data_IF_497146371938
#
_entry.id   IF_497146371938
#
_cell.length_a   1.000
_cell.length_b   1.000
_cell.length_c   1.000
_cell.angle_alpha   90.00
_cell.angle_beta   90.00
_cell.angle_gamma   90.00
#
_symmetry.space_group_name_H-M   'P 1'
#
loop_
_entity.id
_entity.type
_entity.pdbx_description
1 polymer ?
#
# COMPACT_ATOMS: atom_id res chain seq x y z
N UNK A 1 38.68 -41.01 25.70
CA UNK A 1 38.20 -40.10 25.55
C UNK A 1 37.46 -39.29 24.36
N UNK A 2 35.87 -39.53 24.36
CA UNK A 2 35.25 -39.26 23.60
C UNK A 2 35.48 -37.61 23.42
N UNK A 3 36.00 -36.83 22.26
CA UNK A 3 35.62 -35.27 22.31
C UNK A 3 34.71 -35.52 21.62
N UNK A 4 34.20 -34.35 22.47
CA UNK A 4 33.11 -33.51 21.60
C UNK A 4 32.98 -32.96 19.94
N UNK A 5 32.22 -33.33 19.29
CA UNK A 5 32.59 -33.04 17.77
C UNK A 5 32.00 -31.93 17.72
N UNK A 6 31.37 -30.72 19.18
CA UNK A 6 31.05 -29.41 18.61
C UNK A 6 32.23 -28.53 19.20
N UNK A 7 33.08 -27.68 18.26
CA UNK A 7 33.86 -26.76 18.45
C UNK A 7 33.06 -25.51 18.56
N UNK A 8 33.27 -25.25 19.79
CA UNK A 8 32.35 -24.44 20.15
C UNK A 8 33.36 -23.18 19.69
N UNK A 9 32.93 -22.92 18.41
CA UNK A 9 33.76 -21.40 17.71
C UNK A 9 32.88 -20.35 18.35
N UNK A 10 33.28 -19.80 19.66
CA UNK A 10 32.87 -18.50 19.77
C UNK A 10 32.52 -17.33 18.86
N UNK A 11 33.76 -17.24 17.44
CA UNK A 11 33.68 -15.93 16.58
C UNK A 11 32.17 -16.51 15.37
N UNK A 12 32.01 -17.72 15.48
CA UNK A 12 31.03 -17.73 14.31
C UNK A 12 29.73 -17.95 15.09
N UNK A 13 29.96 -18.11 16.62
CA UNK A 13 28.45 -17.39 16.99
C UNK A 13 27.85 -16.00 16.94
N UNK A 14 29.19 -15.36 17.65
CA UNK A 14 29.20 -14.08 17.36
C UNK A 14 28.91 -13.71 16.09
N UNK A 15 29.20 -14.11 15.20
CA UNK A 15 29.11 -14.01 13.78
C UNK A 15 27.67 -14.35 13.68
N UNK A 16 26.94 -15.24 13.38
CA UNK A 16 25.60 -15.54 13.56
C UNK A 16 24.57 -14.87 14.45
N UNK A 17 25.04 -13.89 15.73
CA UNK A 17 24.55 -13.77 16.35
C UNK A 17 23.91 -12.19 15.70
N UNK A 18 25.16 -11.85 15.22
CA UNK A 18 24.96 -10.24 14.29
C UNK A 18 24.29 -10.30 13.38
N UNK A 19 24.06 -11.36 12.28
CA UNK A 19 23.50 -11.70 11.16
C UNK A 19 22.02 -11.64 11.68
N UNK A 20 21.83 -12.22 12.65
CA UNK A 20 20.10 -12.45 12.92
C UNK A 20 19.88 -11.32 13.50
N UNK A 21 20.76 -10.20 15.08
CA UNK A 21 20.21 -9.51 14.43
C UNK A 21 20.16 -8.05 13.58
N UNK A 22 20.98 -8.22 13.05
CA UNK A 22 20.85 -6.78 11.40
C UNK A 22 19.66 -7.22 10.71
N UNK A 23 19.36 -8.82 10.41
CA UNK A 23 18.31 -9.40 9.75
C UNK A 23 16.65 -8.44 10.45
N UNK A 24 17.04 -8.55 12.06
CA UNK A 24 15.72 -8.66 12.57
C UNK A 24 15.19 -7.02 12.67
N UNK A 25 16.29 -6.30 13.09
CA UNK A 25 16.27 -5.03 12.73
C UNK A 25 15.74 -4.42 11.21
N UNK A 26 16.29 -4.85 10.29
CA UNK A 26 15.85 -4.90 8.86
C UNK A 26 14.99 -5.27 8.89
N UNK A 27 14.17 -6.26 9.34
CA UNK A 27 13.04 -6.62 9.28
C UNK A 27 11.42 -5.91 9.89
N UNK A 28 11.93 -5.74 11.66
CA UNK A 28 11.55 -4.81 12.03
C UNK A 28 11.36 -3.03 11.11
N UNK A 29 12.16 -2.77 11.14
CA UNK A 29 12.21 -1.54 10.34
C UNK A 29 11.24 -0.97 8.83
N UNK A 30 11.05 -2.10 8.47
CA UNK A 30 10.61 -2.41 6.85
C UNK A 30 8.83 -2.28 7.28
N UNK A 31 8.87 -3.12 8.13
CA UNK A 31 7.66 -3.58 8.84
C UNK A 31 6.62 -2.37 9.11
N UNK A 32 7.91 -1.67 9.93
CA UNK A 32 7.17 0.07 10.74
C UNK A 32 7.08 0.82 9.51
N UNK A 33 7.94 1.02 8.51
CA UNK A 33 7.40 2.27 7.30
C UNK A 33 6.79 1.80 6.49
N UNK A 34 5.90 0.01 6.39
CA UNK A 34 4.86 -0.10 6.12
C UNK A 34 3.75 0.08 6.76
N UNK A 35 3.86 -0.03 8.23
CA UNK A 35 2.90 0.32 8.94
C UNK A 35 2.10 1.69 9.16
N UNK A 36 3.47 2.35 8.98
CA UNK A 36 3.35 3.97 8.83
C UNK A 36 2.85 4.65 7.93
N UNK A 37 3.54 4.06 6.53
CA UNK A 37 2.70 4.41 5.53
C UNK A 37 0.88 3.97 5.40
N UNK A 38 0.66 2.74 6.04
CA UNK A 38 -0.57 2.24 6.12
C UNK A 38 -1.90 2.94 6.47
N UNK A 39 -1.58 4.12 7.59
CA UNK A 39 -2.08 4.71 8.00
C UNK A 39 -2.70 6.39 7.90
N UNK A 40 -1.71 6.83 7.15
CA UNK A 40 -2.26 8.23 6.09
C UNK A 40 -3.18 8.14 5.22
N UNK A 41 -3.80 8.52 5.40
CA UNK A 41 -5.02 9.21 4.44
C UNK A 41 -5.23 10.23 4.25
N UNK A 42 -5.76 10.74 3.18
CA UNK A 42 -5.62 11.89 2.63
C UNK A 42 -7.43 12.04 2.27
N UNK A 43 -8.10 12.80 3.54
CA UNK A 43 -9.65 12.91 3.49
C UNK A 43 -9.75 14.49 2.49
N UNK A 44 -10.63 14.14 1.31
CA UNK A 44 -11.55 15.40 0.64
C UNK A 44 -12.89 15.06 1.17
N UNK A 45 -13.27 16.45 1.48
CA UNK A 45 -14.86 16.58 1.18
C UNK A 45 -15.62 16.53 0.13
N UNK A 46 -16.93 15.51 0.57
CA UNK A 46 -17.34 15.26 -1.05
C UNK A 46 -19.01 14.81 -0.08
N UNK A 47 -19.76 15.58 -0.21
CA UNK A 47 -21.07 15.44 0.18
C UNK A 47 -22.02 14.19 -0.58
N UNK A 48 -23.35 14.05 0.22
CA UNK A 48 -23.75 12.54 -0.46
C UNK A 48 -23.28 11.85 -0.92
N UNK A 49 -22.12 11.06 -0.19
CA UNK A 49 -21.53 9.67 -0.69
C UNK A 49 -22.50 8.48 -0.75
N UNK A 50 -22.65 7.78 -2.08
CA UNK A 50 -23.44 6.43 -1.78
C UNK A 50 -22.13 5.26 -2.24
N UNK A 51 -22.40 4.39 -1.78
CA UNK A 51 -21.45 3.24 -2.48
C UNK A 51 -21.55 3.18 -3.88
N UNK A 52 -22.84 3.36 -4.18
CA UNK A 52 -23.43 3.23 -5.81
C UNK A 52 -22.50 4.71 -6.68
N UNK A 53 -22.71 5.94 -6.05
CA UNK A 53 -22.14 6.43 -6.79
C UNK A 53 -20.38 6.25 -6.81
N UNK A 54 -20.03 6.07 -5.57
CA UNK A 54 -18.55 5.20 -5.93
C UNK A 54 -18.28 4.82 -7.26
N UNK A 55 -19.07 3.51 -6.84
CA UNK A 55 -18.64 2.34 -8.18
C UNK A 55 -18.91 3.34 -9.67
N UNK A 56 -19.69 3.95 -9.37
CA UNK A 56 -20.38 4.44 -11.22
C UNK A 56 -18.81 5.50 -11.62
N UNK A 57 -18.23 6.41 -10.41
CA UNK A 57 -17.40 6.89 -10.78
C UNK A 57 -15.81 6.33 -10.95
N UNK A 58 -15.81 5.23 -10.18
CA UNK A 58 -14.35 4.46 -9.96
C UNK A 58 -14.48 3.87 -11.58
N UNK A 59 -15.67 3.55 -12.23
CA UNK A 59 -15.71 3.01 -13.35
C UNK A 59 -15.29 3.64 -14.63
N UNK A 60 -16.15 5.02 -14.52
CA UNK A 60 -15.58 6.23 -15.38
C UNK A 60 -14.78 6.49 -15.34
N UNK A 61 -13.69 6.38 -14.37
CA UNK A 61 -12.40 6.82 -13.85
C UNK A 61 -11.26 5.79 -14.50
N UNK A 62 -12.00 4.51 -15.00
CA UNK A 62 -10.95 3.65 -15.50
C UNK A 62 -10.29 2.76 -14.87
N UNK A 63 -10.86 2.23 -13.59
CA UNK A 63 -10.09 1.75 -12.33
C UNK A 63 -11.25 -0.09 -12.85
N UNK A 64 -10.67 -0.82 -13.43
CA UNK A 64 -11.31 -2.31 -13.84
C UNK A 64 -11.39 -2.99 -12.62
N UNK A 65 -10.51 -2.73 -11.58
CA UNK A 65 -10.54 -3.94 -10.36
C UNK A 65 -10.50 -3.29 -9.19
N UNK A 66 -12.09 -3.12 -8.54
CA UNK A 66 -12.29 -3.12 -7.38
C UNK A 66 -13.23 -3.92 -6.30
N UNK A 67 -13.36 -3.92 -5.50
CA UNK A 67 -14.18 -4.65 -4.43
C UNK A 67 -14.37 -3.98 -3.02
N UNK A 68 -15.62 -3.84 -2.64
CA UNK A 68 -16.54 -3.25 -1.86
C UNK A 68 -16.31 -4.69 -0.55
N UNK A 69 -15.14 -3.99 1.07
CA UNK A 69 -15.55 -4.84 1.43
C UNK A 69 -16.62 -4.96 2.98
N UNK A 70 -16.60 -6.02 3.54
CA UNK A 70 -17.89 -6.23 4.32
C UNK A 70 -17.72 -5.06 5.95
N UNK A 71 -16.31 -4.74 5.90
CA UNK A 71 -15.98 -3.71 6.91
C UNK A 71 -16.15 -2.10 6.32
N UNK A 72 -16.62 -1.69 5.20
CA UNK A 72 -17.28 -0.82 4.89
C UNK A 72 -16.30 -0.29 3.89
N UNK A 73 -15.14 -0.66 3.37
CA UNK A 73 -14.20 0.07 2.24
C UNK A 73 -14.15 -0.51 1.17
N UNK A 74 -13.80 0.59 0.30
CA UNK A 74 -12.94 -0.18 -1.83
C UNK A 74 -11.59 -0.38 -1.03
N UNK A 75 -11.10 -1.05 -2.27
CA UNK A 75 -10.15 -2.12 -2.04
C UNK A 75 -9.94 -1.80 -3.77
N UNK A 76 -8.91 -1.13 -4.26
CA UNK A 76 -9.17 -0.61 -5.85
C UNK A 76 -7.64 -1.33 -5.98
N UNK A 77 -7.33 -2.25 -6.94
CA UNK A 77 -6.41 -2.93 -7.29
C UNK A 77 -5.92 -3.01 -9.07
N UNK A 78 -4.76 -1.78 -8.69
CA UNK A 78 -3.91 -0.71 -9.96
C UNK A 78 -3.55 -1.93 -10.57
N UNK A 79 -3.47 -2.11 -11.97
CA UNK A 79 -2.86 -2.88 -12.77
C UNK A 79 -1.51 -2.72 -12.93
N UNK A 80 -0.41 -3.82 -13.37
CA UNK A 80 0.88 -3.70 -13.54
C UNK A 80 0.76 -4.00 -15.23
N UNK A 81 1.30 -2.35 -15.22
CA UNK A 81 1.89 -2.49 -16.57
C UNK A 81 2.99 -2.29 -16.96
N UNK A 82 3.78 -2.49 -18.50
CA UNK A 82 5.26 -2.00 -18.51
C UNK A 82 6.04 -0.78 -18.20
N UNK A 83 4.91 0.32 -17.48
CA UNK A 83 5.37 1.58 -17.06
C UNK A 83 4.75 1.61 -15.28
N UNK A 84 3.94 0.64 -14.75
CA UNK A 84 3.59 1.50 -13.57
C UNK A 84 3.70 -0.42 -12.80
N UNK A 85 4.11 -0.60 -11.63
CA UNK A 85 4.49 -1.68 -11.03
C UNK A 85 3.03 -2.08 -10.01
N UNK A 86 2.03 -1.47 -10.62
CA UNK A 86 0.81 -1.45 -10.07
C UNK A 86 0.45 -0.90 -8.67
N UNK A 87 -0.41 -1.04 -7.68
CA UNK A 87 -0.55 -0.68 -6.45
C UNK A 87 -2.30 -0.91 -6.14
N UNK A 88 -2.16 -0.25 -4.62
CA UNK A 88 -3.66 -0.21 -4.11
C UNK A 88 -4.14 0.62 -3.46
N UNK A 89 -5.32 1.21 -3.70
CA UNK A 89 -5.77 2.16 -3.29
C UNK A 89 -6.74 2.13 -2.82
N UNK A 90 -6.82 2.48 -1.64
CA UNK A 90 -7.76 2.00 -0.55
C UNK A 90 -8.78 3.60 -0.03
N UNK A 91 -10.10 3.14 -0.84
CA UNK A 91 -11.21 4.32 -0.68
C UNK A 91 -12.10 3.97 0.84
N UNK A 92 -12.23 4.74 2.00
CA UNK A 92 -12.87 4.54 3.08
C UNK A 92 -14.32 5.41 2.88
N UNK A 93 -15.60 5.72 2.54
CA UNK A 93 -16.25 6.53 2.66
C UNK A 93 -17.13 7.08 3.94
N UNK A 94 -17.13 7.78 4.18
CA UNK A 94 -17.49 8.56 5.34
C UNK A 94 -18.89 9.38 5.43
N UNK A 95 -19.36 9.80 6.27
CA UNK A 95 -20.86 10.84 5.76
C UNK A 95 -20.70 11.98 4.90
N UNK A 96 -19.46 12.68 5.36
CA UNK A 96 -19.44 13.83 4.60
C UNK A 96 -17.92 13.64 3.94
N UNK A 97 -17.20 12.91 3.79
CA UNK A 97 -15.63 12.45 3.89
C UNK A 97 -15.30 11.43 2.93
N UNK A 98 -14.24 11.48 2.24
CA UNK A 98 -13.84 10.15 1.36
C UNK A 98 -12.28 10.57 1.91
N UNK A 99 -11.80 9.08 2.88
CA UNK A 99 -10.64 8.85 3.23
C UNK A 99 -9.99 8.06 2.29
N UNK A 100 -8.56 8.51 1.71
CA UNK A 100 -7.95 7.57 0.23
C UNK A 100 -6.73 7.76 0.61
N UNK A 101 -6.61 6.49 0.57
CA UNK A 101 -4.90 6.19 1.06
C UNK A 101 -4.64 5.27 -0.55
N UNK A 102 -3.13 5.73 -0.76
CA UNK A 102 -2.66 5.32 -1.95
C UNK A 102 -1.56 4.53 -1.77
N UNK A 103 -1.45 3.16 -1.90
CA UNK A 103 -0.44 2.50 -1.99
C UNK A 103 -0.03 2.30 -3.46
N UNK A 104 0.97 2.91 -3.77
CA UNK A 104 1.99 2.63 -4.92
C UNK A 104 3.12 1.80 -4.38
N UNK A 105 3.27 0.74 -5.22
CA UNK A 105 4.49 -0.19 -5.20
C UNK A 105 5.62 0.19 -5.71
N UNK A 106 6.20 0.52 -5.73
CA UNK A 106 7.37 0.35 -6.18
C UNK A 106 8.34 -1.30 -6.30
N UNK A 107 9.21 -1.22 -6.88
CA UNK A 107 9.91 -2.11 -6.75
C UNK A 107 11.35 -2.08 -5.58
N UNK A 108 10.96 -2.38 -4.83
CA UNK A 108 11.80 -2.71 -3.71
C UNK A 108 11.85 -1.26 -2.58
N UNK A 109 10.05 -0.85 -3.44
CA UNK A 109 10.21 0.57 -2.19
C UNK A 109 10.65 2.05 -2.70
N UNK A 110 10.97 1.81 -4.29
CA UNK A 110 11.16 3.00 -5.14
C UNK A 110 10.13 3.34 -6.11
N UNK A 111 9.11 4.08 -5.86
CA UNK A 111 8.25 4.32 -6.24
C UNK A 111 8.56 4.97 -7.46
N UNK A 112 8.63 4.34 -8.88
CA UNK A 112 8.62 4.84 -10.00
C UNK A 112 7.85 6.03 -10.55
N UNK A 113 8.03 7.27 -10.63
CA UNK A 113 7.69 8.45 -11.01
C UNK A 113 6.77 8.61 -11.92
N UNK A 114 6.88 7.87 -12.90
CA UNK A 114 5.77 7.71 -14.72
C UNK A 114 4.63 7.12 -13.93
N UNK A 115 4.95 5.92 -12.74
CA UNK A 115 3.74 5.26 -11.83
C UNK A 115 2.97 5.87 -11.19
N UNK A 116 3.89 7.22 -10.30
CA UNK A 116 2.70 7.97 -9.51
C UNK A 116 2.66 8.83 -10.79
N UNK A 117 2.41 9.37 -11.20
CA UNK A 117 1.77 10.47 -12.47
C UNK A 117 0.56 9.70 -12.94
N UNK A 118 0.46 8.81 -13.72
CA UNK A 118 -0.17 8.53 -14.06
C UNK A 118 -1.42 7.63 -13.12
N UNK A 119 -1.13 7.13 -12.01
CA UNK A 119 -2.01 7.29 -10.88
C UNK A 119 -2.62 8.21 -10.37
N UNK A 120 -1.88 9.32 -9.98
CA UNK A 120 -1.98 10.45 -9.29
C UNK A 120 -3.67 11.13 -10.40
N UNK A 121 -3.08 11.33 -12.30
CA UNK A 121 -3.75 11.66 -12.78
C UNK A 121 -5.14 11.31 -12.52
N UNK A 122 -5.42 10.07 -12.60
CA UNK A 122 -6.73 8.98 -12.45
C UNK A 122 -7.33 9.33 -11.09
N UNK A 123 -6.93 9.32 -10.27
CA UNK A 123 -6.95 9.63 -9.00
C UNK A 123 -7.58 11.04 -8.84
N UNK A 124 -7.20 12.03 -9.53
CA UNK A 124 -7.48 13.65 -10.10
C UNK A 124 -8.85 13.47 -10.42
N UNK A 125 -9.04 12.53 -11.65
CA UNK A 125 -10.38 12.31 -12.50
C UNK A 125 -11.29 11.90 -11.55
N UNK A 126 -10.69 10.74 -10.58
CA UNK A 126 -11.97 10.45 -10.02
C UNK A 126 -12.66 11.16 -9.14
N UNK A 127 -11.49 11.80 -8.40
CA UNK A 127 -12.45 12.74 -7.52
C UNK A 127 -12.80 13.52 -7.92
N UNK A 128 -12.87 14.15 -9.16
CA UNK A 128 -13.33 15.19 -9.91
C UNK A 128 -14.84 14.77 -10.06
N UNK A 129 -15.01 13.54 -10.59
CA UNK A 129 -15.87 13.01 -11.10
C UNK A 129 -17.03 12.99 -9.79
N UNK A 130 -16.39 12.35 -8.85
CA UNK A 130 -17.45 12.39 -7.49
C UNK A 130 -17.60 13.86 -6.87
N UNK A 131 -17.10 14.78 -7.34
CA UNK A 131 -16.99 16.03 -6.64
C UNK A 131 -18.61 16.81 -7.60
N UNK A 132 -18.61 16.38 -8.80
CA UNK A 132 -19.88 16.47 -9.81
C UNK A 132 -21.50 16.13 -9.96
N UNK A 133 -21.73 15.27 -8.37
CA UNK A 133 -22.56 14.35 -8.71
C UNK A 133 -23.55 15.22 -7.37
#
# INVERSE_FOLDING_TARGET
MIKSGFINNNMELQTIGWIMFIASFTFTFLLTIKLYNNQFFQSYKIQNLTIENIENSLQKSGFENFRYNEIGFFEVFMEITWFSWGGTLILIPTKNELLLNNRTKGLNGVILPFTSFIINKKIKYFLQELKNI
#
